data_IF_016629177974
#
_entry.id   IF_016629177974
#
_cell.length_a   1.000
_cell.length_b   1.000
_cell.length_c   1.000
_cell.angle_alpha   90.00
_cell.angle_beta   90.00
_cell.angle_gamma   90.00
#
_symmetry.space_group_name_H-M   'P 1'
#
loop_
_entity.id
_entity.type
_entity.pdbx_description
1 polymer ?
#
# COMPACT_ATOMS: atom_id res chain seq x y z
N UNK A 1 -9.05 -40.08 -0.51
CA UNK A 1 -8.09 -39.79 -0.62
C UNK A 1 -7.80 -38.55 -0.80
N UNK A 2 -6.50 -37.68 -0.10
CA UNK A 2 -6.17 -37.26 0.20
C UNK A 2 -4.50 -36.94 -0.08
N UNK A 3 -4.65 -36.64 -1.30
CA UNK A 3 -2.93 -36.30 -2.25
C UNK A 3 -2.07 -35.88 -1.29
N UNK A 4 -1.11 -35.59 -1.04
CA UNK A 4 -0.22 -35.07 -0.53
C UNK A 4 0.63 -34.35 -1.22
N UNK A 5 0.74 -33.01 -1.08
CA UNK A 5 1.37 -31.87 -1.67
C UNK A 5 2.86 -32.41 -1.29
N UNK A 6 3.82 -32.50 -2.33
CA UNK A 6 5.05 -32.77 -2.34
C UNK A 6 5.45 -30.80 -2.23
N UNK A 7 6.22 -30.70 -1.13
CA UNK A 7 7.33 -29.81 -1.23
C UNK A 7 8.75 -29.75 -1.66
N UNK A 8 8.94 -29.49 -2.75
CA UNK A 8 10.60 -29.76 -3.35
C UNK A 8 11.00 -28.31 -1.92
N UNK A 9 11.63 -28.77 -2.01
CA UNK A 9 12.70 -27.98 -0.90
C UNK A 9 14.22 -27.70 -1.84
N UNK A 10 13.90 -26.40 -2.39
CA UNK A 10 14.85 -25.65 -3.18
C UNK A 10 15.04 -24.18 -2.01
N UNK A 11 15.06 -24.37 -0.48
CA UNK A 11 15.35 -23.28 0.78
C UNK A 11 16.19 -22.67 -0.29
N UNK A 12 15.77 -21.11 -0.73
CA UNK A 12 16.52 -19.92 -0.82
C UNK A 12 17.23 -19.80 0.77
N UNK A 13 18.06 -19.28 1.02
CA UNK A 13 17.92 -18.50 2.20
C UNK A 13 16.46 -17.76 2.97
N UNK A 14 16.30 -18.17 3.68
CA UNK A 14 14.93 -16.96 4.64
C UNK A 14 16.05 -15.80 4.86
N UNK A 15 15.93 -14.54 4.19
CA UNK A 15 16.56 -13.69 4.63
C UNK A 15 15.95 -12.46 5.46
N UNK A 16 15.26 -12.51 6.51
CA UNK A 16 14.43 -11.59 7.16
C UNK A 16 15.38 -10.21 7.40
N UNK A 17 15.12 -9.44 6.28
CA UNK A 17 15.71 -7.54 6.64
C UNK A 17 14.39 -7.08 6.89
N UNK A 18 14.66 -6.20 8.09
CA UNK A 18 13.51 -5.10 8.84
C UNK A 18 14.53 -3.42 8.90
N UNK A 19 13.64 -2.46 8.05
CA UNK A 19 14.13 -1.27 8.22
C UNK A 19 12.93 -0.17 8.81
N UNK A 20 13.78 0.34 9.43
CA UNK A 20 12.88 1.34 10.21
C UNK A 20 13.18 2.56 9.58
N UNK A 21 12.56 3.47 8.74
CA UNK A 21 13.11 4.80 8.66
C UNK A 21 12.48 5.74 9.95
N UNK A 22 13.42 6.23 10.58
CA UNK A 22 13.33 7.31 11.39
C UNK A 22 13.45 8.08 11.33
N UNK A 23 12.38 9.39 10.89
CA UNK A 23 12.73 10.86 10.60
C UNK A 23 12.55 11.40 11.87
N UNK A 24 13.73 11.54 13.02
CA UNK A 24 13.45 12.67 13.83
C UNK A 24 12.78 13.61 13.94
N UNK A 25 11.79 14.11 14.08
CA UNK A 25 11.38 15.82 14.32
C UNK A 25 10.43 15.55 12.94
N UNK A 26 9.72 14.48 12.27
CA UNK A 26 8.50 14.81 11.46
C UNK A 26 7.35 14.19 12.01
N UNK A 27 6.12 15.26 11.93
CA UNK A 27 4.52 14.93 11.88
C UNK A 27 3.93 13.89 11.64
N UNK A 28 4.78 13.06 10.69
CA UNK A 28 4.10 12.72 9.47
C UNK A 28 4.56 10.87 9.32
N UNK A 29 3.42 10.36 8.88
CA UNK A 29 3.92 8.94 9.32
C UNK A 29 3.90 8.33 7.50
N UNK A 30 4.82 7.44 7.38
CA UNK A 30 4.75 6.30 6.30
C UNK A 30 3.57 5.57 6.31
N UNK A 31 2.63 5.93 5.65
CA UNK A 31 1.06 5.45 6.32
C UNK A 31 0.56 4.20 4.80
N UNK A 32 1.42 4.06 3.89
CA UNK A 32 1.16 3.13 3.42
C UNK A 32 1.19 1.68 3.51
N UNK A 33 0.16 0.65 3.45
CA UNK A 33 0.26 -0.37 3.83
C UNK A 33 0.14 -1.85 2.18
N UNK A 34 1.28 -1.98 2.29
CA UNK A 34 1.25 -3.40 1.52
C UNK A 34 2.25 -4.63 1.64
N UNK A 35 1.99 -5.71 0.71
CA UNK A 35 1.94 -7.36 0.33
C UNK A 35 2.45 -7.45 -0.65
N UNK A 36 3.90 -7.50 -0.98
CA UNK A 36 4.09 -8.02 -2.29
C UNK A 36 4.53 -9.43 -2.69
N UNK A 37 4.15 -10.45 -2.82
CA UNK A 37 4.68 -11.34 -3.19
C UNK A 37 4.75 -11.94 -4.23
N UNK A 38 5.72 -13.51 -4.83
CA UNK A 38 6.14 -14.07 -5.58
C UNK A 38 4.74 -15.32 -5.60
N UNK A 39 3.71 -15.41 -6.59
CA UNK A 39 2.79 -16.52 -6.69
C UNK A 39 3.55 -17.19 -7.97
N UNK A 40 2.99 -18.79 -7.56
CA UNK A 40 2.63 -19.83 -8.45
C UNK A 40 1.48 -18.95 -10.16
N UNK A 41 2.69 -19.16 -11.15
CA UNK A 41 1.82 -18.61 -12.44
C UNK A 41 1.70 -20.22 -13.35
N UNK A 42 1.70 -21.27 -12.68
CA UNK A 42 1.85 -22.41 -13.75
C UNK A 42 3.52 -22.78 -14.02
N UNK A 43 3.91 -23.83 -14.30
CA UNK A 43 4.77 -24.12 -15.49
C UNK A 43 5.75 -24.03 -14.87
N UNK A 44 6.71 -24.10 -13.60
CA UNK A 44 7.47 -23.86 -12.78
C UNK A 44 7.66 -22.21 -13.10
N UNK A 45 6.92 -21.43 -13.08
CA UNK A 45 7.19 -19.29 -13.20
C UNK A 45 6.58 -18.80 -11.94
N UNK A 46 6.69 -17.96 -11.76
CA UNK A 46 6.06 -17.51 -10.92
C UNK A 46 5.54 -15.93 -11.17
N UNK A 47 4.41 -15.34 -10.68
CA UNK A 47 4.62 -14.16 -11.05
C UNK A 47 4.36 -12.74 -9.56
N UNK A 48 4.01 -12.00 -9.80
CA UNK A 48 4.16 -11.00 -8.68
C UNK A 48 2.27 -10.57 -8.56
N UNK A 49 2.07 -10.81 -7.33
CA UNK A 49 0.63 -9.99 -6.90
C UNK A 49 0.98 -9.38 -5.89
N UNK A 50 0.14 -8.66 -5.77
CA UNK A 50 0.27 -7.20 -4.55
C UNK A 50 -0.64 -7.12 -3.86
N UNK A 51 -0.94 -6.44 -2.43
CA UNK A 51 -1.81 -6.56 -1.53
C UNK A 51 -2.05 -5.12 -1.12
N UNK A 52 -2.79 -4.22 -0.94
CA UNK A 52 -2.97 -2.46 -1.29
C UNK A 52 -4.23 -2.27 -0.44
N UNK A 53 -4.16 -1.40 0.62
CA UNK A 53 -5.78 -1.09 1.55
C UNK A 53 -5.17 -0.29 2.26
N UNK A 54 -6.47 -0.20 3.24
CA UNK A 54 -6.46 0.34 4.91
C UNK A 54 -6.03 -0.89 5.95
N UNK A 55 -5.88 -1.97 5.51
CA UNK A 55 -5.63 -3.04 6.43
C UNK A 55 -3.97 -2.94 6.98
N UNK A 56 -3.47 -2.87 8.23
CA UNK A 56 -2.10 -3.03 8.40
C UNK A 56 -2.28 -4.56 9.19
N UNK A 57 -0.81 -5.00 8.76
CA UNK A 57 -0.85 -6.05 9.26
C UNK A 57 -0.61 -6.19 11.21
N UNK A 58 -1.63 -6.06 11.78
CA UNK A 58 -1.16 -5.66 13.01
C UNK A 58 -2.46 -5.94 14.06
N UNK A 59 -2.31 -5.86 15.49
CA UNK A 59 -3.39 -6.37 16.05
C UNK A 59 -4.90 -5.48 16.08
N UNK A 60 -6.36 -5.91 16.11
CA UNK A 60 -7.56 -5.71 16.30
C UNK A 60 -7.57 -5.26 14.77
N UNK A 61 -6.69 -6.09 13.82
CA UNK A 61 -7.34 -5.27 12.25
C UNK A 61 -8.08 -6.44 11.75
N UNK A 62 -8.33 -7.63 12.57
CA UNK A 62 -9.04 -8.72 12.12
C UNK A 62 -10.30 -8.54 12.29
N UNK A 63 -11.78 -8.92 11.66
CA UNK A 63 -12.72 -8.82 11.57
C UNK A 63 -13.66 -9.99 10.97
N UNK A 64 -14.94 -9.56 10.80
CA UNK A 64 -15.68 -10.15 9.86
C UNK A 64 -16.96 -9.16 9.69
N UNK A 65 -17.69 -8.82 8.64
CA UNK A 65 -19.08 -8.25 8.52
C UNK A 65 -20.10 -8.13 9.90
N UNK A 66 -19.76 -9.29 10.34
CA UNK A 66 -20.94 -9.16 11.26
C UNK A 66 -20.42 -8.63 12.53
N UNK A 67 -19.34 -7.86 12.62
CA UNK A 67 -18.98 -6.96 13.52
C UNK A 67 -19.28 -6.94 15.27
N UNK A 68 -19.13 -8.16 15.61
CA UNK A 68 -19.22 -8.66 17.00
C UNK A 68 -18.71 -7.77 18.22
N UNK A 69 -19.35 -7.16 18.89
CA UNK A 69 -18.88 -6.54 19.87
C UNK A 69 -18.52 -7.47 21.22
N UNK A 70 -19.14 -8.24 21.74
CA UNK A 70 -18.58 -8.95 22.22
C UNK A 70 -19.10 -10.81 22.56
N UNK A 71 -19.39 -11.22 21.14
CA UNK A 71 -19.33 -12.58 20.93
C UNK A 71 -18.21 -13.29 20.68
N UNK A 72 -17.16 -12.72 20.17
CA UNK A 72 -15.85 -12.98 19.80
C UNK A 72 -14.55 -12.80 20.26
N UNK A 73 -15.21 -12.29 21.91
CA UNK A 73 -14.13 -11.43 23.02
C UNK A 73 -13.24 -12.84 23.88
N UNK A 74 -14.08 -14.14 23.70
CA UNK A 74 -13.09 -15.33 24.40
C UNK A 74 -13.35 -16.65 22.97
N UNK A 75 -13.31 -15.85 21.85
CA UNK A 75 -12.82 -16.06 20.69
C UNK A 75 -11.32 -15.97 19.49
N UNK A 76 -11.70 -15.49 18.40
CA UNK A 76 -10.99 -14.79 17.64
C UNK A 76 -10.04 -13.43 18.31
N UNK A 77 -11.00 -12.69 19.16
CA UNK A 77 -10.38 -11.81 19.31
C UNK A 77 -9.74 -11.79 21.05
N UNK A 78 -9.45 -12.70 21.45
CA UNK A 78 -8.97 -13.37 23.28
C UNK A 78 -8.00 -12.52 23.42
N UNK A 79 -6.63 -12.58 22.45
CA UNK A 79 -5.54 -11.96 22.26
C UNK A 79 -5.36 -11.04 21.18
N UNK A 80 -6.80 -10.21 20.63
CA UNK A 80 -6.49 -9.58 19.87
C UNK A 80 -7.63 -8.15 20.31
N UNK A 81 -7.84 -8.24 21.32
CA UNK A 81 -8.65 -7.29 22.11
C UNK A 81 -8.22 -5.81 21.67
N UNK A 82 -9.36 -5.00 21.05
CA UNK A 82 -8.72 -3.73 21.04
C UNK A 82 -10.39 -2.53 20.71
N UNK A 83 -9.93 -1.24 21.78
CA UNK A 83 -10.68 -0.30 21.72
C UNK A 83 -9.80 0.57 22.52
N UNK A 84 -9.49 2.18 21.49
CA UNK A 84 -8.62 3.18 21.84
C UNK A 84 -9.34 3.98 22.82
N UNK A 85 -10.68 3.96 22.41
CA UNK A 85 -11.65 4.59 22.99
C UNK A 85 -11.77 4.61 24.47
N UNK A 86 -11.35 3.72 24.60
CA UNK A 86 -11.62 3.00 26.34
C UNK A 86 -10.17 2.87 27.13
N UNK A 87 -9.64 4.18 28.46
CA UNK A 87 -8.88 4.19 28.78
C UNK A 87 -8.36 2.90 29.63
N UNK A 88 -9.40 2.03 30.35
CA UNK A 88 -9.34 0.92 31.17
C UNK A 88 -9.89 -0.16 30.83
N UNK A 89 -10.09 -0.62 29.58
CA UNK A 89 -11.11 -1.89 29.04
C UNK A 89 -11.03 -2.93 30.48
N UNK A 90 -12.67 -2.77 31.27
CA UNK A 90 -12.52 -3.98 31.99
C UNK A 90 -13.38 -5.31 31.80
N UNK A 91 -13.16 -5.80 31.98
CA UNK A 91 -13.82 -7.24 31.63
C UNK A 91 -15.80 -6.89 30.96
N UNK A 92 -15.94 -7.29 30.13
CA UNK A 92 -17.40 -6.96 29.31
C UNK A 92 -17.33 -5.84 29.08
N UNK A 93 -15.94 -5.38 28.69
CA UNK A 93 -16.49 -4.35 27.54
C UNK A 93 -16.45 -4.59 26.36
N UNK A 94 -17.25 -3.67 24.91
CA UNK A 94 -17.17 -3.39 23.88
C UNK A 94 -15.77 -3.44 23.24
N UNK A 95 -15.16 -4.06 22.37
CA UNK A 95 -14.24 -4.40 21.23
C UNK A 95 -14.66 -3.26 20.76
N UNK A 96 -13.86 -2.27 20.14
CA UNK A 96 -13.98 -1.88 18.62
C UNK A 96 -13.84 -2.39 17.32
N UNK A 97 -15.18 -2.93 16.74
CA UNK A 97 -14.94 -3.46 15.40
C UNK A 97 -13.96 -2.71 14.40
N UNK A 98 -13.84 -3.49 13.32
CA UNK A 98 -12.76 -2.77 12.32
C UNK A 98 -13.18 -3.52 10.84
N UNK A 99 -14.10 -2.16 10.21
CA UNK A 99 -14.69 -1.94 9.25
C UNK A 99 -13.26 -1.57 8.16
N UNK A 100 -12.97 -2.29 7.20
CA UNK A 100 -11.94 -1.95 6.28
C UNK A 100 -11.93 -2.51 4.98
N UNK A 101 -11.23 -1.66 3.60
CA UNK A 101 -11.14 -2.38 2.69
C UNK A 101 -9.75 -2.50 2.63
N UNK A 102 -9.47 -3.35 1.47
CA UNK A 102 -8.11 -4.00 0.63
C UNK A 102 -8.35 -4.76 -0.62
N UNK A 103 -7.71 -4.49 -0.94
CA UNK A 103 -7.66 -5.50 -2.67
C UNK A 103 -6.54 -6.18 -2.86
N UNK A 104 -6.47 -7.32 -4.13
CA UNK A 104 -5.34 -7.83 -4.12
C UNK A 104 -4.93 -7.50 -5.61
N UNK A 105 -3.95 -7.27 -6.27
CA UNK A 105 -3.90 -6.74 -7.73
C UNK A 105 -2.65 -7.88 -8.48
N UNK A 106 -3.65 -8.63 -9.29
CA UNK A 106 -2.84 -9.73 -10.18
C UNK A 106 -3.02 -9.14 -11.20
N UNK A 107 -1.54 -8.76 -11.91
CA UNK A 107 -1.29 -8.14 -13.11
C UNK A 107 -0.22 -7.36 -12.97
N UNK A 108 -0.32 -6.25 -14.38
CA UNK A 108 0.95 -5.57 -14.53
C UNK A 108 0.69 -4.41 -13.22
N UNK A 109 -0.14 -3.88 -12.74
CA UNK A 109 -0.40 -2.76 -11.71
C UNK A 109 0.50 -3.18 -10.38
N UNK A 110 0.54 -4.85 -10.04
CA UNK A 110 1.45 -5.20 -8.84
C UNK A 110 2.99 -4.84 -9.40
N UNK A 111 3.38 -4.76 -10.32
CA UNK A 111 5.20 -4.14 -10.60
C UNK A 111 5.18 -3.13 -10.35
N UNK A 112 4.27 -2.39 -10.63
CA UNK A 112 4.22 -0.78 -10.77
C UNK A 112 4.21 -0.60 -8.64
N UNK A 113 3.56 -1.36 -8.08
CA UNK A 113 3.42 -1.59 -6.59
C UNK A 113 5.19 -1.89 -5.74
N UNK A 114 5.65 -2.84 -6.57
CA UNK A 114 6.93 -3.63 -6.50
C UNK A 114 7.52 -1.88 -6.90
N UNK A 115 7.69 -1.72 -7.91
CA UNK A 115 8.53 -0.28 -7.96
C UNK A 115 8.53 0.88 -7.01
N UNK A 116 7.31 0.81 -6.43
CA UNK A 116 7.13 2.11 -5.58
C UNK A 116 8.17 1.52 -4.21
N UNK A 117 7.85 0.08 -3.69
CA UNK A 117 8.58 -0.66 -2.56
C UNK A 117 10.29 -0.36 -2.55
N UNK A 118 10.63 -0.61 -4.12
CA UNK A 118 12.14 -0.85 -4.11
C UNK A 118 12.55 0.72 -3.93
N UNK A 119 11.80 1.60 -4.67
CA UNK A 119 12.36 2.52 -4.47
C UNK A 119 12.45 3.55 -3.54
N UNK A 120 11.68 3.18 -2.44
CA UNK A 120 10.98 3.94 -1.27
C UNK A 120 12.37 2.69 -0.26
N UNK A 121 12.92 1.66 -1.03
CA UNK A 121 14.10 0.60 0.05
C UNK A 121 15.18 1.37 -0.44
N UNK A 122 15.26 1.54 -1.88
CA UNK A 122 16.67 2.41 -1.98
C UNK A 122 16.74 4.05 -1.37
N UNK A 123 15.92 4.25 -0.86
CA UNK A 123 16.37 5.57 -0.37
C UNK A 123 16.39 5.67 1.31
N UNK A 124 15.60 3.98 2.04
CA UNK A 124 15.72 4.27 3.37
C UNK A 124 16.80 4.72 4.06
N UNK A 125 17.14 5.07 5.21
CA UNK A 125 18.95 5.17 5.57
C UNK A 125 19.32 4.16 6.19
N UNK A 126 20.55 3.57 5.44
CA UNK A 126 21.03 2.86 5.26
C UNK A 126 21.77 2.70 6.91
N UNK A 127 22.17 2.04 7.44
CA UNK A 127 22.70 1.65 9.02
C UNK A 127 23.80 1.96 8.92
N UNK A 128 24.70 3.24 10.32
CA UNK A 128 26.28 3.11 10.12
C UNK A 128 26.80 2.12 10.70
N UNK A 129 28.12 1.53 10.08
CA UNK A 129 28.22 0.18 10.67
C UNK A 129 29.11 -0.31 9.61
N UNK A 130 27.94 -0.42 8.37
CA UNK A 130 28.69 -1.55 7.22
C UNK A 130 29.36 -0.87 5.82
N UNK A 131 29.55 0.15 6.04
CA UNK A 131 30.23 1.31 4.93
C UNK A 131 31.60 0.55 4.17
N UNK A 132 32.23 -0.38 5.47
CA UNK A 132 33.62 -1.06 4.70
C UNK A 132 33.26 -2.51 3.48
N UNK A 133 31.80 -2.52 3.43
CA UNK A 133 31.61 -3.53 2.33
C UNK A 133 30.61 -3.47 1.31
N UNK A 134 30.86 -2.41 0.44
CA UNK A 134 30.28 -1.88 -0.66
C UNK A 134 29.73 -2.75 -1.56
N UNK A 135 30.21 -4.17 -1.52
CA UNK A 135 29.96 -5.09 -2.31
C UNK A 135 28.58 -6.01 -1.58
N UNK A 136 28.39 -6.08 -0.77
CA UNK A 136 27.05 -7.12 -0.41
C UNK A 136 25.79 -6.37 -0.15
N UNK A 137 25.49 -4.65 -0.20
CA UNK A 137 24.50 -4.13 -0.17
C UNK A 137 23.42 -4.43 -1.34
N UNK A 138 24.09 -4.94 -2.50
CA UNK A 138 23.01 -5.73 -3.60
C UNK A 138 22.14 -6.60 -3.34
N UNK A 139 22.53 -7.35 -2.32
CA UNK A 139 22.06 -8.51 -2.03
C UNK A 139 21.06 -8.26 -1.10
N UNK A 140 20.73 -7.25 -0.38
CA UNK A 140 19.54 -7.23 0.54
C UNK A 140 17.99 -6.78 0.05
N UNK A 141 18.60 -6.54 -1.34
CA UNK A 141 16.94 -6.56 -2.24
C UNK A 141 17.05 -7.15 -3.38
N UNK A 142 16.14 -8.56 -3.50
CA UNK A 142 16.10 -9.19 -4.42
C UNK A 142 16.14 -8.46 -5.88
N UNK A 143 16.49 -8.22 -6.61
CA UNK A 143 16.24 -8.26 -8.36
C UNK A 143 15.81 -9.20 -8.71
N UNK A 144 14.00 -8.89 -9.19
CA UNK A 144 13.26 -10.05 -10.19
C UNK A 144 14.18 -10.54 -11.35
N UNK A 145 14.84 -9.69 -12.20
CA UNK A 145 15.44 -9.50 -13.21
C UNK A 145 16.73 -10.33 -13.01
N UNK A 146 17.28 -11.19 -11.65
CA UNK A 146 17.76 -12.24 -11.36
C UNK A 146 17.57 -13.34 -11.57
N UNK A 147 16.23 -13.57 -11.45
CA UNK A 147 15.64 -14.69 -10.78
C UNK A 147 14.51 -15.11 -12.13
N UNK A 148 15.04 -15.85 -13.14
CA UNK A 148 14.54 -16.39 -14.30
C UNK A 148 13.37 -17.04 -13.94
N UNK A 149 13.25 -17.84 -12.81
CA UNK A 149 11.58 -18.07 -12.17
C UNK A 149 10.53 -17.54 -11.93
N UNK A 150 10.81 -15.90 -12.31
CA UNK A 150 9.52 -15.00 -12.11
C UNK A 150 9.50 -14.04 -13.30
N UNK A 151 8.19 -14.19 -13.91
CA UNK A 151 7.58 -13.65 -14.75
C UNK A 151 7.78 -12.20 -14.77
N UNK A 152 8.64 -11.33 -15.79
CA UNK A 152 8.96 -10.12 -15.82
C UNK A 152 7.54 -9.11 -16.71
N UNK A 153 7.39 -8.06 -16.24
CA UNK A 153 6.37 -7.63 -16.61
C UNK A 153 5.67 -7.72 -18.11
N UNK A 154 7.04 -8.04 -18.95
CA UNK A 154 6.70 -8.19 -20.63
C UNK A 154 6.47 -9.62 -20.89
N UNK A 155 6.47 -10.61 -20.00
CA UNK A 155 5.77 -11.83 -19.93
C UNK A 155 4.65 -12.41 -19.80
N UNK A 156 4.20 -11.23 -19.30
CA UNK A 156 2.91 -11.53 -18.15
C UNK A 156 1.69 -11.78 -19.66
N UNK A 157 1.03 -12.58 -19.73
CA UNK A 157 0.39 -13.16 -20.66
C UNK A 157 -0.99 -11.70 -20.20
N UNK A 158 -1.39 -10.66 -21.65
CA UNK A 158 -2.24 -9.85 -21.71
C UNK A 158 -3.68 -10.67 -21.38
N UNK A 159 -4.19 -10.62 -20.66
CA UNK A 159 -5.90 -10.73 -20.57
C UNK A 159 -6.19 -10.45 -21.96
N UNK A 160 -7.23 -11.46 -22.65
CA UNK A 160 -7.97 -10.67 -23.56
C UNK A 160 -8.76 -9.59 -23.53
N UNK A 161 -8.40 -8.43 -24.60
CA UNK A 161 -9.37 -7.53 -24.60
C UNK A 161 -11.26 -7.75 -24.54
N UNK A 162 -11.71 -8.97 -24.20
CA UNK A 162 -12.98 -9.41 -24.71
C UNK A 162 -13.29 -10.48 -23.13
N UNK A 163 -12.23 -10.31 -22.35
CA UNK A 163 -12.94 -11.26 -21.12
C UNK A 163 -13.56 -9.75 -19.99
N UNK A 164 -14.88 -10.26 -19.84
CA UNK A 164 -15.83 -9.03 -18.91
C UNK A 164 -14.81 -8.92 -17.34
N UNK A 165 -14.17 -10.33 -17.10
CA UNK A 165 -13.80 -10.53 -15.87
C UNK A 165 -12.59 -9.81 -15.43
N UNK A 166 -11.79 -9.00 -17.05
CA UNK A 166 -10.67 -8.12 -16.84
C UNK A 166 -10.88 -6.77 -16.53
N UNK A 167 -9.56 -5.80 -15.64
CA UNK A 167 -9.32 -5.09 -14.88
C UNK A 167 -8.47 -3.94 -16.05
N UNK A 168 -8.54 -2.55 -15.70
CA UNK A 168 -7.66 -1.57 -16.38
C UNK A 168 -7.52 -0.97 -15.03
N UNK A 169 -6.38 -0.99 -14.65
CA UNK A 169 -5.58 -0.73 -13.06
C UNK A 169 -4.26 0.03 -13.13
N UNK A 170 -4.24 1.53 -12.76
CA UNK A 170 -3.43 2.04 -12.38
C UNK A 170 -3.10 2.92 -11.05
N UNK A 171 -1.78 2.54 -10.61
CA UNK A 171 -1.61 2.91 -9.10
C UNK A 171 -1.25 4.56 -8.81
N UNK A 172 -1.77 4.83 -7.89
CA UNK A 172 -1.27 6.36 -6.91
C UNK A 172 -0.81 6.26 -6.21
N UNK A 173 -0.27 7.40 -5.98
CA UNK A 173 0.34 7.64 -4.96
C UNK A 173 0.63 8.78 -4.09
N UNK A 174 0.49 8.76 -2.74
CA UNK A 174 1.28 10.49 -2.10
C UNK A 174 2.45 10.44 -1.43
N UNK A 175 3.58 10.72 -2.35
CA UNK A 175 4.88 10.31 -1.81
C UNK A 175 6.12 12.09 -2.13
N UNK A 176 7.22 12.23 -1.58
CA UNK A 176 7.82 13.03 -1.48
C UNK A 176 9.47 12.44 -1.89
N UNK A 177 10.00 13.56 -2.45
CA UNK A 177 11.55 13.51 -2.51
C UNK A 177 12.39 12.68 -1.44
N UNK A 178 12.13 12.78 -0.74
CA UNK A 178 12.52 12.73 0.88
C UNK A 178 12.21 10.64 1.24
N UNK A 179 11.34 10.86 0.70
CA UNK A 179 10.79 9.06 1.25
C UNK A 179 10.82 8.11 -0.20
N UNK A 180 11.67 8.67 -1.31
CA UNK A 180 11.54 7.99 -2.43
C UNK A 180 12.62 8.10 -3.31
N UNK A 181 13.46 7.58 -4.19
CA UNK A 181 14.55 7.39 -5.25
C UNK A 181 13.88 7.43 -6.53
N UNK A 182 14.75 7.89 -7.31
CA UNK A 182 14.38 8.04 -8.92
C UNK A 182 13.90 9.12 -9.49
N UNK A 183 12.69 9.98 -8.64
CA UNK A 183 12.77 11.38 -8.73
C UNK A 183 13.63 11.84 -9.59
N UNK A 184 13.08 12.78 -10.92
CA UNK A 184 14.49 12.96 -11.68
C UNK A 184 14.71 15.41 -10.94
N UNK A 185 16.29 15.18 -10.92
CA UNK A 185 16.66 16.07 -10.93
C UNK A 185 16.18 17.63 -11.25
N UNK A 186 15.94 17.36 -12.58
CA UNK A 186 15.48 18.46 -13.42
C UNK A 186 14.12 18.68 -13.26
N UNK A 187 13.69 20.11 -12.98
CA UNK A 187 12.26 20.46 -12.69
C UNK A 187 11.36 19.87 -14.19
N UNK A 188 11.88 19.99 -15.25
CA UNK A 188 11.31 20.21 -16.35
C UNK A 188 11.01 18.10 -16.71
N UNK A 189 12.04 17.32 -16.40
CA UNK A 189 11.67 15.97 -16.08
C UNK A 189 10.29 15.88 -15.15
N UNK A 190 10.25 16.34 -14.00
CA UNK A 190 9.42 16.43 -12.61
C UNK A 190 7.73 16.54 -13.44
N UNK A 191 7.80 17.77 -14.48
CA UNK A 191 6.79 18.21 -14.71
C UNK A 191 5.87 17.04 -15.84
N UNK A 192 6.59 16.41 -16.66
CA UNK A 192 6.50 15.19 -17.69
C UNK A 192 6.13 14.01 -16.92
N UNK A 193 6.25 14.42 -15.62
CA UNK A 193 6.40 12.73 -14.73
C UNK A 193 4.96 13.47 -14.23
N UNK A 194 4.12 14.36 -14.11
CA UNK A 194 3.18 15.13 -13.23
C UNK A 194 3.62 15.55 -11.60
N UNK A 195 4.79 15.60 -11.50
CA UNK A 195 5.37 15.76 -10.12
C UNK A 195 5.27 17.45 -9.86
N UNK A 196 4.89 17.80 -8.74
CA UNK A 196 4.53 18.96 -8.39
C UNK A 196 5.71 19.12 -7.77
N UNK A 197 6.15 20.74 -7.56
CA UNK A 197 7.36 21.44 -6.88
C UNK A 197 7.07 21.90 -5.57
N UNK A 198 7.04 22.02 -4.27
CA UNK A 198 6.75 22.60 -3.42
C UNK A 198 7.84 22.25 -2.10
N UNK A 199 8.60 23.59 -1.72
CA UNK A 199 9.12 24.20 -1.19
C UNK A 199 10.59 23.46 -1.32
N UNK A 200 11.35 23.32 -2.84
CA UNK A 200 12.24 22.68 -3.30
C UNK A 200 12.04 21.10 -3.12
N UNK A 201 10.96 20.67 -2.79
CA UNK A 201 10.53 18.75 -2.68
C UNK A 201 9.73 18.74 -3.79
N UNK A 202 10.11 17.83 -4.27
CA UNK A 202 9.48 17.07 -5.41
C UNK A 202 8.05 16.52 -5.35
N UNK A 203 7.00 16.34 -5.64
CA UNK A 203 5.99 15.54 -4.48
C UNK A 203 5.20 14.87 -5.56
N UNK A 204 4.57 13.61 -5.94
CA UNK A 204 3.60 13.17 -6.26
C UNK A 204 2.26 13.04 -5.28
N UNK A 205 1.33 14.02 -5.99
CA UNK A 205 -0.33 13.91 -5.38
C UNK A 205 -0.89 13.35 -6.57
N UNK A 206 -0.63 12.36 -7.45
CA UNK A 206 -1.22 11.45 -7.80
C UNK A 206 -2.59 10.58 -7.37
N UNK A 207 -2.74 10.27 -5.89
CA UNK A 207 -4.35 10.18 -5.44
C UNK A 207 -5.14 11.26 -5.77
N UNK A 208 -4.43 12.72 -4.94
CA UNK A 208 -5.30 13.32 -4.85
C UNK A 208 -5.73 13.69 -6.44
N UNK A 209 -5.67 13.92 -7.34
CA UNK A 209 -5.67 14.40 -8.99
C UNK A 209 -6.59 13.09 -9.31
N UNK A 210 -6.41 11.89 -8.63
CA UNK A 210 -7.08 10.83 -9.64
C UNK A 210 -8.79 11.06 -8.57
N UNK A 211 -8.74 11.13 -7.09
CA UNK A 211 -9.90 11.02 -6.35
C UNK A 211 -10.58 12.83 -6.83
N UNK A 212 -9.90 14.23 -7.47
CA UNK A 212 -10.94 15.02 -8.11
C UNK A 212 -11.22 14.38 -9.44
N UNK A 213 -10.29 13.71 -10.53
CA UNK A 213 -10.82 13.20 -12.02
C UNK A 213 -12.22 12.34 -11.72
N UNK A 214 -12.16 11.56 -10.85
CA UNK A 214 -13.37 10.20 -10.16
C UNK A 214 -14.19 11.05 -9.86
N UNK A 215 -14.24 12.13 -9.05
CA UNK A 215 -15.84 12.92 -8.99
C UNK A 215 -16.02 14.18 -9.56
N UNK A 216 -14.80 14.62 -10.34
CA UNK A 216 -15.39 15.21 -11.50
C UNK A 216 -15.90 14.37 -12.91
N UNK A 217 -15.65 13.18 -12.95
CA UNK A 217 -16.48 12.38 -14.21
C UNK A 217 -17.41 11.51 -13.52
N UNK A 218 -18.26 11.57 -12.66
CA UNK A 218 -19.36 10.99 -11.67
C UNK A 218 -20.96 11.39 -12.29
N UNK A 219 -21.26 10.34 -13.07
CA UNK A 219 -22.54 10.94 -13.77
C UNK A 219 -23.77 10.59 -13.09
N UNK A 220 -23.83 9.58 -12.12
CA UNK A 220 -24.84 9.27 -11.13
C UNK A 220 -24.60 9.65 -9.48
N UNK A 221 -23.50 8.89 -8.99
CA UNK A 221 -23.40 9.10 -7.43
C UNK A 221 -22.43 8.76 -7.33
N UNK A 222 -21.47 9.14 -5.95
CA UNK A 222 -20.14 8.85 -5.43
C UNK A 222 -20.75 8.23 -4.23
N UNK A 223 -20.11 7.23 -4.27
CA UNK A 223 -19.74 6.35 -2.90
C UNK A 223 -18.25 6.70 -2.35
N UNK A 224 -18.68 7.06 -0.97
CA UNK A 224 -16.98 7.48 -0.18
C UNK A 224 -17.34 6.67 1.32
N UNK A 225 -16.55 5.85 1.46
CA UNK A 225 -16.09 4.87 2.85
C UNK A 225 -14.57 5.92 3.32
N UNK A 226 -14.15 6.77 4.08
CA UNK A 226 -13.11 6.85 4.82
C UNK A 226 -13.11 7.25 6.15
N UNK A 227 -11.71 7.34 6.45
CA UNK A 227 -11.33 7.08 8.31
C UNK A 227 -11.68 8.79 8.17
N UNK A 228 -11.51 9.74 7.59
CA UNK A 228 -11.56 10.70 7.41
C UNK A 228 -12.19 12.02 6.64
N UNK A 229 -12.85 12.53 6.87
CA UNK A 229 -13.65 13.56 5.65
C UNK A 229 -13.72 14.80 5.74
N UNK A 230 -12.24 15.60 5.76
CA UNK A 230 -12.30 16.99 6.06
C UNK A 230 -11.44 17.18 4.82
N UNK A 231 -11.17 18.76 4.38
CA UNK A 231 -10.26 19.89 3.41
C UNK A 231 -11.65 21.13 2.73
N UNK A 232 -10.87 21.30 1.80
CA UNK A 232 -10.97 22.16 0.98
C UNK A 232 -10.91 23.95 1.91
N UNK A 233 -10.62 23.67 3.05
CA UNK A 233 -10.27 24.98 4.31
C UNK A 233 -10.46 26.43 3.63
N UNK A 234 -9.71 26.60 2.45
CA UNK A 234 -9.93 27.86 1.94
C UNK A 234 -11.20 28.18 1.92
N UNK A 235 -12.24 27.86 1.73
CA UNK A 235 -13.38 27.82 1.71
C UNK A 235 -14.46 28.03 2.62
N UNK A 236 -13.95 27.82 4.20
CA UNK A 236 -14.83 27.25 5.41
C UNK A 236 -15.52 28.40 5.97
N UNK A 237 -14.89 29.90 5.67
CA UNK A 237 -14.88 30.97 5.95
C UNK A 237 -16.62 31.73 5.28
N UNK A 238 -16.53 30.98 3.93
CA UNK A 238 -17.64 31.20 2.76
C UNK A 238 -18.88 31.20 3.15
N UNK A 239 -19.15 29.98 4.15
CA UNK A 239 -19.89 29.23 4.27
C UNK A 239 -20.70 29.28 5.26
N UNK A 240 -21.88 30.01 5.28
CA UNK A 240 -23.08 30.15 6.63
C UNK A 240 -24.16 29.19 6.48
N UNK A 241 -24.42 27.54 5.83
CA UNK A 241 -25.64 27.39 5.46
C UNK A 241 -25.33 25.68 4.99
N UNK A 242 -25.31 24.97 6.07
CA UNK A 242 -24.83 23.29 5.66
C UNK A 242 -25.74 22.50 5.21
N UNK A 243 -24.72 22.58 3.84
CA UNK A 243 -25.17 21.52 2.86
C UNK A 243 -24.50 21.86 1.30
N UNK A 244 -23.07 21.07 1.52
CA UNK A 244 -22.34 21.92 0.20
C UNK A 244 -21.60 21.03 -0.73
N UNK A 245 -21.86 21.40 -1.95
CA UNK A 245 -21.02 20.79 -3.10
C UNK A 245 -20.07 20.34 -2.72
N UNK A 246 -19.56 19.17 -3.16
CA UNK A 246 -17.93 18.66 -3.07
C UNK A 246 -17.37 20.02 -4.30
N UNK A 247 -17.41 21.05 -3.64
CA UNK A 247 -16.27 22.16 -4.63
C UNK A 247 -14.89 21.85 -4.39
N UNK A 248 -14.15 21.12 -5.65
CA UNK A 248 -12.70 20.63 -5.75
C UNK A 248 -12.11 21.44 -6.82
#
# INVERSE_FOLDING_TARGET
MLSPFHFHSHTLPCVISCWLCLEAGTIYTHHQKTVIVDADAGHYRRKIIAFVGGLDLCRGRYDTPKHSLFRTLETVHKDDFRNPSLTEPGVGCPREPWHDLHCQIDGPAAYDILTNFEDRWLKAPKPHGLQKLKTSFDDTLLKIERVPEIMGIGELPCLSKRDPEAWHVQVFRSIDSNSVSGFPNDPREATKMNLVCGKNILIDMSVHTAYVHAIRSAQRFIYIENQYFLGSSYNWDSHKDLGEELNL
#
